data_IF_274120210041
#
_entry.id   IF_274120210041
#
_cell.length_a   1.000
_cell.length_b   1.000
_cell.length_c   1.000
_cell.angle_alpha   90.00
_cell.angle_beta   90.00
_cell.angle_gamma   90.00
#
_symmetry.space_group_name_H-M   'P 1'
#
loop_
_entity.id
_entity.type
_entity.pdbx_description
1 polymer ?
#
# COMPACT_ATOMS: atom_id res chain seq x y z
N UNK A 1 -1.51 -3.27 4.26
CA UNK A 1 -2.60 -2.46 4.57
C UNK A 1 -3.12 -2.38 6.10
N UNK A 2 -3.64 -3.66 6.46
CA UNK A 2 -4.54 -3.96 7.90
C UNK A 2 -3.24 -3.54 8.68
N UNK A 3 -2.27 -4.22 8.39
CA UNK A 3 -0.98 -3.98 9.81
C UNK A 3 -1.05 -2.54 9.92
N UNK A 4 -0.66 -2.35 8.95
CA UNK A 4 -0.53 -0.67 9.05
C UNK A 4 -1.60 0.03 9.45
N UNK A 5 -2.45 -0.28 9.23
CA UNK A 5 -3.80 0.72 10.10
C UNK A 5 -3.76 0.33 11.31
N UNK A 6 -3.22 -1.22 11.62
CA UNK A 6 -3.74 -1.32 13.05
C UNK A 6 -2.33 -1.50 13.96
N UNK A 7 -1.13 -0.81 13.23
CA UNK A 7 -0.18 -0.18 14.00
C UNK A 7 0.08 1.72 13.95
N UNK A 8 -0.95 2.24 12.92
CA UNK A 8 -0.91 4.19 13.40
C UNK A 8 -2.10 4.10 14.16
N UNK A 9 -2.72 2.94 14.06
CA UNK A 9 -4.05 3.04 15.79
C UNK A 9 -3.56 3.59 17.07
N UNK A 10 -2.25 2.67 17.27
CA UNK A 10 -1.37 2.63 18.46
C UNK A 10 -0.23 3.38 18.80
N UNK A 11 0.36 4.09 17.77
CA UNK A 11 1.35 5.06 18.03
C UNK A 11 1.26 5.85 18.33
N UNK A 12 1.97 6.56 19.27
CA UNK A 12 1.56 7.87 19.73
C UNK A 12 1.60 8.89 18.97
N UNK A 13 1.02 10.33 18.41
CA UNK A 13 1.27 11.15 17.83
C UNK A 13 2.88 11.84 18.46
N UNK A 14 3.29 12.54 17.60
CA UNK A 14 4.71 13.55 18.02
C UNK A 14 4.50 15.28 16.95
N UNK A 15 4.53 15.80 18.28
CA UNK A 15 3.81 16.73 17.80
C UNK A 15 5.07 17.47 16.06
N UNK A 16 6.18 17.36 16.13
CA UNK A 16 6.69 17.63 14.71
C UNK A 16 7.12 16.78 13.69
N UNK A 17 6.58 15.18 13.61
CA UNK A 17 6.36 14.15 12.46
C UNK A 17 5.17 13.59 12.69
N UNK A 18 4.93 12.89 11.68
CA UNK A 18 3.82 12.29 10.94
C UNK A 18 3.48 10.96 11.54
N UNK A 19 2.80 10.43 11.96
CA UNK A 19 2.60 9.29 12.58
C UNK A 19 2.88 8.14 11.67
N UNK A 20 3.10 8.49 9.97
CA UNK A 20 3.51 6.84 8.76
C UNK A 20 4.97 7.17 9.36
N UNK A 21 5.83 8.35 9.50
CA UNK A 21 7.21 8.53 9.18
C UNK A 21 7.72 7.64 10.61
N UNK A 22 6.96 7.77 11.83
CA UNK A 22 7.31 7.34 12.77
C UNK A 22 6.83 5.41 12.49
N UNK A 23 6.07 5.46 11.84
CA UNK A 23 5.77 3.90 11.86
C UNK A 23 7.10 3.35 10.98
N UNK A 24 7.49 4.00 9.62
CA UNK A 24 8.70 3.68 8.77
C UNK A 24 10.16 3.45 9.78
N UNK A 25 10.24 4.46 10.64
CA UNK A 25 11.40 4.05 11.33
C UNK A 25 11.16 2.85 12.31
N UNK A 26 10.34 2.94 12.82
CA UNK A 26 10.10 1.69 13.37
C UNK A 26 10.25 0.22 12.89
N UNK A 27 10.24 0.35 11.54
CA UNK A 27 10.36 -0.50 10.46
C UNK A 27 11.51 -0.65 10.26
N UNK A 28 12.80 0.36 10.30
CA UNK A 28 13.94 0.19 10.29
C UNK A 28 14.33 1.02 9.29
N UNK A 29 13.24 2.02 8.64
CA UNK A 29 13.59 3.07 7.15
C UNK A 29 14.07 4.13 7.73
N UNK A 30 15.09 4.46 6.74
CA UNK A 30 16.00 5.88 6.94
C UNK A 30 15.51 6.42 6.06
N UNK A 31 14.89 8.20 6.69
CA UNK A 31 13.93 9.10 6.46
C UNK A 31 14.75 10.59 5.97
N UNK A 32 16.03 10.47 6.85
CA UNK A 32 16.72 11.63 6.62
C UNK A 32 16.69 12.04 5.44
N UNK A 33 16.75 11.29 4.50
CA UNK A 33 17.19 12.08 3.22
C UNK A 33 15.26 12.90 2.32
N UNK A 34 14.48 12.16 3.04
CA UNK A 34 12.85 11.89 2.33
C UNK A 34 12.38 12.83 3.63
N UNK A 35 11.98 12.67 4.98
CA UNK A 35 11.83 13.60 5.62
C UNK A 35 12.38 13.83 6.70
N UNK A 36 12.87 15.36 6.78
CA UNK A 36 13.78 15.70 7.55
C UNK A 36 13.11 16.15 8.98
N UNK A 37 11.88 16.18 9.16
CA UNK A 37 11.46 16.11 10.68
C UNK A 37 11.18 14.48 10.92
N UNK A 38 11.55 13.84 10.18
CA UNK A 38 11.76 12.22 11.19
C UNK A 38 12.94 12.16 12.22
N UNK A 39 12.28 11.94 13.37
CA UNK A 39 13.22 11.57 14.40
C UNK A 39 13.93 10.24 14.97
N UNK A 40 14.80 10.23 15.61
CA UNK A 40 15.01 8.97 15.61
C UNK A 40 14.54 8.11 16.12
N UNK A 41 14.86 6.45 16.30
CA UNK A 41 13.84 5.72 17.09
C UNK A 41 13.61 5.57 18.51
N UNK A 42 14.95 6.06 18.57
CA UNK A 42 15.36 6.79 20.36
C UNK A 42 14.36 7.74 21.05
N UNK A 43 14.58 8.86 20.28
CA UNK A 43 13.41 9.95 20.58
C UNK A 43 12.42 9.89 20.59
N UNK A 44 11.65 8.84 19.38
CA UNK A 44 10.19 8.41 19.31
C UNK A 44 10.00 7.80 20.64
N UNK A 45 10.49 6.55 21.30
CA UNK A 45 10.67 5.68 21.90
C UNK A 45 10.93 6.62 23.41
N UNK A 46 11.70 7.49 23.70
CA UNK A 46 11.51 8.50 24.94
C UNK A 46 10.17 8.99 24.97
N UNK A 47 10.08 9.65 23.76
CA UNK A 47 8.65 10.63 23.91
C UNK A 47 7.56 10.03 24.43
N UNK A 48 7.34 9.12 23.93
CA UNK A 48 6.51 8.22 23.64
C UNK A 48 6.05 7.12 25.12
N UNK A 49 7.09 6.66 25.83
CA UNK A 49 7.32 5.98 27.21
C UNK A 49 6.51 5.10 27.58
N UNK A 50 5.86 4.97 28.17
CA UNK A 50 5.26 3.49 28.71
C UNK A 50 3.99 3.32 27.94
N UNK A 51 3.21 4.63 26.94
CA UNK A 51 1.81 4.27 26.33
C UNK A 51 2.00 3.81 25.17
N UNK A 52 3.18 4.00 24.55
CA UNK A 52 3.64 3.50 23.26
C UNK A 52 3.23 2.17 22.80
N UNK A 53 2.25 2.16 22.15
CA UNK A 53 1.75 0.45 22.03
C UNK A 53 0.59 0.18 22.55
N UNK A 54 0.16 0.82 23.90
CA UNK A 54 -0.42 0.46 24.89
C UNK A 54 -2.60 0.81 24.32
N UNK A 55 -2.55 1.88 23.57
CA UNK A 55 -4.11 2.09 22.92
C UNK A 55 -4.19 1.43 21.73
N UNK A 56 -5.03 2.22 20.87
CA UNK A 56 -5.80 1.36 19.78
C UNK A 56 -6.36 0.18 19.43
N UNK A 57 -6.96 -0.34 18.21
CA UNK A 57 -7.24 -1.41 17.79
C UNK A 57 -6.56 -2.40 17.96
N UNK A 58 -6.99 -3.24 18.81
CA UNK A 58 -6.76 -4.90 18.94
C UNK A 58 -5.87 -5.63 18.12
N UNK A 59 -5.00 -7.36 18.05
CA UNK A 59 -5.35 -7.85 17.07
C UNK A 59 -6.39 -8.17 16.17
N UNK A 60 -6.60 -8.67 17.51
CA UNK A 60 -8.40 -9.83 17.74
C UNK A 60 -9.77 -8.82 16.76
N UNK A 61 -9.49 -7.54 16.42
CA UNK A 61 -10.21 -6.58 15.59
C UNK A 61 -9.43 -7.16 14.11
N UNK A 62 -8.30 -6.55 14.00
CA UNK A 62 -7.47 -6.75 13.08
C UNK A 62 -8.01 -8.43 12.18
N UNK A 63 -7.92 -9.14 12.82
CA UNK A 63 -8.57 -10.67 12.41
C UNK A 63 -10.36 -11.00 12.09
N UNK A 64 -10.95 -10.16 12.99
CA UNK A 64 -12.06 -9.64 12.68
C UNK A 64 -12.47 -8.99 11.05
N UNK A 65 -11.64 -7.99 11.08
CA UNK A 65 -12.03 -7.13 9.79
C UNK A 65 -11.65 -8.47 9.01
N UNK A 66 -10.17 -8.99 8.57
CA UNK A 66 -9.85 -9.64 7.66
C UNK A 66 -10.46 -10.63 7.50
N UNK A 67 -11.24 -11.58 8.50
CA UNK A 67 -12.45 -12.38 8.30
C UNK A 67 -13.60 -12.53 7.51
N UNK A 68 -13.95 -10.52 7.37
CA UNK A 68 -15.19 -10.29 7.08
C UNK A 68 -14.98 -9.93 5.45
N UNK A 69 -13.61 -9.56 5.27
CA UNK A 69 -12.82 -9.43 4.06
C UNK A 69 -12.71 -10.13 3.31
N UNK A 70 -12.26 -11.55 3.96
CA UNK A 70 -12.64 -12.77 3.06
C UNK A 70 -13.69 -13.16 2.73
N UNK A 71 -14.53 -13.13 3.48
CA UNK A 71 -16.13 -13.56 3.22
C UNK A 71 -17.11 -12.40 2.63
N UNK A 72 -16.20 -11.29 2.19
CA UNK A 72 -17.11 -10.03 1.81
C UNK A 72 -18.30 -10.48 0.36
N UNK A 73 -17.45 -11.24 -0.61
CA UNK A 73 -17.83 -11.34 -1.63
C UNK A 73 -17.16 -13.60 -2.25
N UNK A 74 -18.41 -13.78 -2.36
CA UNK A 74 -18.09 -15.39 -2.21
C UNK A 74 -17.76 -16.16 -4.15
N UNK A 75 -17.79 -14.63 -4.34
CA UNK A 75 -17.39 -14.98 -5.71
C UNK A 75 -15.62 -14.79 -6.47
N UNK A 76 -15.23 -13.97 -5.33
CA UNK A 76 -13.38 -14.01 -5.03
C UNK A 76 -13.22 -15.18 -5.02
N UNK A 77 -11.79 -15.04 -5.33
CA UNK A 77 -10.97 -16.39 -4.69
C UNK A 77 -9.52 -15.71 -4.06
N UNK A 78 -9.87 -14.20 -3.91
CA UNK A 78 -9.01 -13.65 -3.19
C UNK A 78 -9.48 -12.49 -1.99
N UNK A 79 -8.68 -11.98 -1.23
CA UNK A 79 -8.99 -10.72 -0.13
C UNK A 79 -8.74 -9.64 -1.09
N UNK A 80 -9.66 -9.14 -0.96
CA UNK A 80 -9.28 -7.51 -2.19
C UNK A 80 -9.34 -6.51 -0.96
N UNK A 81 -8.07 -5.54 -1.70
CA UNK A 81 -7.51 -4.20 -1.13
C UNK A 81 -8.86 -3.48 -1.17
N UNK A 82 -9.73 -3.54 -1.78
CA UNK A 82 -10.87 -2.09 -2.27
C UNK A 82 -11.67 -2.98 -0.83
N UNK A 83 -12.45 -4.09 -0.92
CA UNK A 83 -13.20 -4.24 0.41
C UNK A 83 -12.66 -4.63 1.91
N UNK A 84 -11.41 -4.50 2.26
CA UNK A 84 -10.87 -3.83 2.97
C UNK A 84 -10.74 -2.77 3.75
N UNK A 85 -10.93 -1.89 2.67
CA UNK A 85 -11.11 -0.23 2.57
C UNK A 85 -12.51 -0.16 3.75
N UNK A 86 -13.35 -0.88 2.27
CA UNK A 86 -14.95 -0.70 2.81
C UNK A 86 -15.32 -1.25 4.17
N UNK A 87 -14.66 -2.35 4.15
CA UNK A 87 -15.67 -3.13 5.77
C UNK A 87 -14.46 -2.41 6.80
N UNK A 88 -13.77 -1.62 6.84
CA UNK A 88 -12.90 -0.91 7.57
C UNK A 88 -13.67 -0.08 7.82
N UNK A 89 -14.42 1.11 7.05
CA UNK A 89 -14.79 1.99 7.19
C UNK A 89 -16.02 1.49 7.85
N UNK A 90 -17.21 0.44 7.58
CA UNK A 90 -18.35 0.35 7.89
C UNK A 90 -18.08 -0.44 9.37
N UNK A 91 -17.24 -1.19 9.61
CA UNK A 91 -17.00 -1.80 11.21
C UNK A 91 -16.32 -0.38 12.04
N UNK A 92 -15.39 0.53 11.55
CA UNK A 92 -15.10 1.80 12.75
C UNK A 92 -16.54 2.31 12.48
N UNK A 93 -17.55 2.77 12.12
CA UNK A 93 -18.80 3.35 12.20
C UNK A 93 -19.73 2.47 13.35
N UNK A 94 -19.39 1.08 12.88
CA UNK A 94 -20.55 0.03 14.24
C UNK A 94 -19.87 0.03 15.42
N UNK A 95 -18.87 0.25 15.78
CA UNK A 95 -17.93 0.12 17.07
C UNK A 95 -17.94 1.35 17.71
N UNK A 96 -18.95 2.31 17.23
CA UNK A 96 -19.11 3.50 17.98
C UNK A 96 -18.55 4.15 18.90
N UNK A 97 -16.93 4.41 18.01
CA UNK A 97 -15.85 5.21 19.44
C UNK A 97 -16.45 6.95 19.28
N UNK A 98 -15.25 7.31 20.20
CA UNK A 98 -15.68 8.73 20.53
C UNK A 98 -15.39 9.36 19.20
N UNK A 99 -16.61 10.48 19.02
CA UNK A 99 -16.21 11.08 17.47
C UNK A 99 -14.58 11.80 16.93
N UNK A 100 -13.69 11.65 17.93
CA UNK A 100 -12.44 12.16 17.98
C UNK A 100 -11.45 11.21 17.08
N UNK A 101 -12.35 9.98 17.52
CA UNK A 101 -11.13 8.24 17.06
C UNK A 101 -11.27 8.13 15.82
N UNK A 102 -13.37 8.22 15.48
CA UNK A 102 -13.72 7.56 14.48
C UNK A 102 -13.31 8.41 13.48
N UNK A 103 -13.10 9.80 14.00
CA UNK A 103 -12.71 10.92 12.48
C UNK A 103 -11.38 10.50 11.94
N UNK A 104 -10.30 10.44 12.87
CA UNK A 104 -8.86 10.12 13.24
C UNK A 104 -8.64 8.83 12.20
N UNK A 105 -9.37 7.49 12.48
CA UNK A 105 -9.52 6.51 12.08
C UNK A 105 -9.89 6.47 9.98
N UNK A 106 -11.21 7.19 10.50
CA UNK A 106 -11.47 7.64 8.71
C UNK A 106 -10.75 7.85 8.17
N UNK A 107 -10.04 9.00 8.14
CA UNK A 107 -8.71 9.90 7.67
C UNK A 107 -7.49 9.42 7.60
N UNK A 108 -7.34 8.01 8.34
CA UNK A 108 -6.11 6.78 8.00
C UNK A 108 -6.75 5.81 7.11
N UNK A 109 -7.66 5.53 6.94
CA UNK A 109 -8.46 4.90 5.92
C UNK A 109 -8.40 5.65 4.46
N UNK A 110 -9.01 7.23 4.40
CA UNK A 110 -8.67 7.60 3.40
C UNK A 110 -7.57 8.49 2.75
N UNK A 111 -7.10 8.75 3.69
CA UNK A 111 -5.56 9.65 3.16
C UNK A 111 -4.40 8.79 3.51
N UNK A 112 -4.54 8.25 4.38
CA UNK A 112 -3.26 6.89 4.12
C UNK A 112 -3.23 5.48 3.30
N UNK A 113 -4.27 5.45 4.10
CA UNK A 113 -4.55 3.40 3.27
C UNK A 113 -4.73 3.84 2.07
N UNK A 114 -5.95 4.20 1.43
CA UNK A 114 -6.33 4.62 -0.01
C UNK A 114 -5.41 4.99 -1.12
N UNK A 115 -5.11 6.01 -0.77
CA UNK A 115 -3.65 7.11 -1.34
C UNK A 115 -3.05 5.89 -1.32
N UNK A 116 -1.91 5.58 -0.39
CA UNK A 116 -1.10 4.07 -0.90
C UNK A 116 -1.67 3.59 -1.56
N UNK A 117 -2.58 2.59 -1.84
CA UNK A 117 -2.74 1.40 -2.68
C UNK A 117 -2.84 2.37 -3.50
N UNK A 118 -3.74 3.60 -3.92
CA UNK A 118 -3.62 3.88 -5.42
C UNK A 118 -2.31 4.22 -5.87
N UNK A 119 -1.40 4.43 -5.16
CA UNK A 119 0.12 4.60 -5.60
C UNK A 119 0.70 3.62 -5.58
N UNK A 120 0.33 2.14 -5.49
CA UNK A 120 0.62 1.28 -5.64
C UNK A 120 0.37 0.54 -6.63
N UNK A 121 -0.76 0.49 -7.08
CA UNK A 121 -1.45 -0.17 -8.00
C UNK A 121 -1.16 0.59 -9.27
N UNK A 122 -0.61 2.14 -9.42
CA UNK A 122 -0.49 3.27 -10.84
C UNK A 122 1.02 2.31 -10.76
N UNK A 123 1.70 2.26 -9.95
CA UNK A 123 3.28 1.85 -9.82
C UNK A 123 3.38 0.36 -11.00
N UNK A 124 1.98 -0.41 -10.37
CA UNK A 124 2.37 -1.50 -10.78
C UNK A 124 1.43 -1.59 -12.44
N UNK A 125 0.85 -0.98 -12.91
CA UNK A 125 -0.18 -0.43 -13.86
C UNK A 125 1.11 -0.12 -14.73
N UNK A 126 1.94 0.90 -14.36
CA UNK A 126 2.94 1.32 -15.09
C UNK A 126 4.05 0.46 -15.51
N UNK A 127 4.65 -0.43 -14.44
CA UNK A 127 5.61 -1.61 -14.60
C UNK A 127 4.94 -2.74 -16.19
N UNK A 128 3.69 -3.34 -15.79
CA UNK A 128 3.13 -3.97 -16.59
C UNK A 128 2.67 -3.77 -18.32
N UNK A 129 2.80 -1.86 -17.83
CA UNK A 129 2.65 -1.21 -19.64
C UNK A 129 3.78 -0.95 -19.82
N UNK A 130 5.08 -0.75 -19.42
CA UNK A 130 6.45 -0.74 -19.68
C UNK A 130 6.74 -2.03 -20.36
N UNK A 131 6.67 -2.79 -19.45
CA UNK A 131 6.85 -4.67 -19.74
C UNK A 131 6.29 -5.04 -21.24
N UNK A 132 4.91 -5.32 -21.09
CA UNK A 132 4.00 -5.10 -22.59
C UNK A 132 4.45 -4.28 -23.72
N UNK A 133 4.87 -2.59 -23.60
CA UNK A 133 5.68 -2.04 -24.65
C UNK A 133 7.16 -3.03 -25.19
N UNK A 134 7.97 -3.05 -23.75
CA UNK A 134 9.23 -3.97 -24.22
C UNK A 134 9.12 -5.08 -25.10
N UNK A 135 8.44 -5.95 -24.85
CA UNK A 135 7.75 -7.29 -25.52
C UNK A 135 7.38 -7.15 -27.05
N UNK A 136 6.30 -6.24 -27.13
CA UNK A 136 5.93 -5.39 -28.73
C UNK A 136 7.31 -4.96 -29.59
N UNK A 137 7.77 -3.61 -28.49
CA UNK A 137 9.01 -3.22 -29.49
C UNK A 137 10.17 -4.32 -29.95
N UNK A 138 10.27 -5.91 -29.07
CA UNK A 138 11.18 -6.33 -29.25
C UNK A 138 10.82 -7.69 -30.39
N UNK A 139 9.84 -7.53 -30.66
CA UNK A 139 8.34 -8.61 -31.73
C UNK A 139 8.83 -7.73 -32.80
N UNK A 140 8.72 -6.35 -32.87
CA UNK A 140 8.48 -5.47 -33.97
C UNK A 140 10.23 -5.22 -34.75
N UNK A 141 11.17 -5.47 -33.43
CA UNK A 141 12.49 -6.00 -34.00
C UNK A 141 12.53 -7.01 -34.64
N UNK A 142 12.52 -7.74 -34.16
CA UNK A 142 12.95 -9.00 -34.50
C UNK A 142 12.01 -9.14 -35.83
N UNK A 143 11.00 -9.05 -36.36
CA UNK A 143 10.45 -9.26 -37.41
C UNK A 143 11.16 -8.35 -38.91
N UNK A 144 11.61 -7.06 -38.43
CA UNK A 144 12.18 -6.12 -39.46
C UNK A 144 13.46 -6.84 -39.97
N UNK A 145 14.51 -7.65 -38.56
CA UNK A 145 15.31 -8.29 -39.30
C UNK A 145 15.68 -9.52 -39.91
N UNK A 146 14.03 -10.16 -39.54
CA UNK A 146 14.13 -11.60 -40.20
C UNK A 146 13.37 -10.68 -41.76
N UNK A 147 12.79 -9.90 -41.95
CA UNK A 147 12.61 -9.05 -43.43
C UNK A 147 13.84 -8.83 -44.12
N UNK A 148 14.68 -8.17 -43.89
CA UNK A 148 15.98 -7.81 -43.94
C UNK A 148 17.13 -8.70 -44.36
N UNK A 149 16.74 -9.87 -43.46
CA UNK A 149 17.60 -11.11 -43.91
C UNK A 149 17.02 -11.92 -45.29
N UNK A 150 15.55 -11.87 -45.54
CA UNK A 150 15.02 -12.54 -46.52
C UNK A 150 15.19 -11.72 -47.77
N UNK A 151 15.42 -9.81 -47.55
CA UNK A 151 15.69 -9.49 -48.69
C UNK A 151 16.89 -9.50 -49.26
N UNK A 152 18.24 -9.79 -48.42
CA UNK A 152 19.56 -10.01 -48.30
C UNK A 152 19.85 -11.19 -49.26
N UNK A 153 18.90 -12.32 -49.12
CA UNK A 153 18.95 -13.64 -49.47
C UNK A 153 18.01 -13.99 -50.91
N UNK A 154 17.49 -12.85 -51.54
CA UNK A 154 16.25 -12.64 -52.62
C UNK A 154 15.13 -13.78 -52.45
N UNK A 155 14.61 -14.00 -50.87
CA UNK A 155 13.82 -14.95 -50.73
C UNK A 155 12.75 -14.37 -50.44
N UNK A 156 11.18 -15.06 -50.80
CA UNK A 156 10.04 -14.35 -50.47
C UNK A 156 9.79 -14.57 -49.34
N UNK A 157 9.78 -13.62 -48.42
CA UNK A 157 8.34 -13.58 -47.22
C UNK A 157 7.18 -14.12 -47.27
N UNK A 158 7.24 -15.69 -46.75
CA UNK A 158 5.31 -16.30 -46.43
C UNK A 158 5.47 -16.16 -44.74
N UNK A 159 4.59 -15.25 -44.64
CA UNK A 159 3.61 -15.48 -43.49
C UNK A 159 2.94 -16.64 -43.38
#
# INVERSE_FOLDING_TARGET
>A
MMAQFAILTRLKEHENSSLFSKMQIYDGENLKDTDPKAKSMHEYVDYAGVDEGMNGLSTRFAFKILSKVFNFDNTEVAANPVHLLYVLEQQIEREQFAPELEQKYTAFIKEHLAARYAEFIGKEIQTAYLESYSEYGQNIFDRYVTYADYWIQDHEYRD
#
